data_IF_317956041854
#
_entry.id   IF_317956041854
#
_cell.length_a   1.000
_cell.length_b   1.000
_cell.length_c   1.000
_cell.angle_alpha   90.00
_cell.angle_beta   90.00
_cell.angle_gamma   90.00
#
_symmetry.space_group_name_H-M   'P 1'
#
loop_
_entity.id
_entity.type
_entity.pdbx_description
1 polymer ?
#
# COMPACT_ATOMS: atom_id res chain seq x y z
N UNK A 1 -7.41 -31.51 -12.59
CA UNK A 1 -6.37 -30.99 -12.40
C UNK A 1 -6.02 -32.08 -10.93
N UNK A 2 -4.92 -31.92 -10.18
CA UNK A 2 -4.63 -33.01 -9.16
C UNK A 2 -3.97 -32.15 -8.41
N UNK A 3 -4.92 -31.24 -8.31
CA UNK A 3 -4.66 -29.90 -7.29
C UNK A 3 -5.64 -29.12 -6.63
N UNK A 4 -5.94 -28.84 -5.28
CA UNK A 4 -6.82 -28.17 -4.83
C UNK A 4 -6.74 -26.53 -4.37
N UNK A 5 -7.94 -25.90 -3.84
CA UNK A 5 -7.73 -24.70 -2.72
C UNK A 5 -6.85 -24.27 -2.07
N UNK A 6 -6.20 -25.74 -1.07
CA UNK A 6 -5.51 -26.22 0.14
C UNK A 6 -4.14 -25.77 -0.29
N UNK A 7 -4.33 -26.73 -1.71
CA UNK A 7 -2.81 -26.62 -2.13
C UNK A 7 -2.23 -25.36 -2.87
N UNK A 8 -3.02 -24.18 -2.97
CA UNK A 8 -2.95 -22.93 -3.72
C UNK A 8 -2.29 -22.32 -2.50
N UNK A 9 -3.17 -22.51 -1.46
CA UNK A 9 -3.24 -21.28 -0.02
C UNK A 9 -2.01 -21.96 0.40
N UNK A 10 -1.20 -23.39 0.76
CA UNK A 10 0.01 -23.58 1.27
C UNK A 10 0.82 -23.10 -0.07
N UNK A 11 1.02 -23.36 -0.89
CA UNK A 11 2.04 -22.62 -2.36
C UNK A 11 2.56 -20.87 -2.02
N UNK A 12 1.06 -19.92 -1.65
CA UNK A 12 1.28 -18.79 -1.34
C UNK A 12 1.96 -18.50 0.06
N UNK A 13 1.43 -19.41 1.16
CA UNK A 13 2.44 -19.22 2.10
C UNK A 13 3.42 -19.73 2.61
N UNK A 14 4.54 -20.37 1.82
CA UNK A 14 5.43 -20.98 1.78
C UNK A 14 6.30 -19.44 1.09
N UNK A 15 5.74 -19.35 -0.16
CA UNK A 15 6.04 -18.06 -0.74
C UNK A 15 6.44 -16.60 0.15
N UNK A 16 4.98 -16.24 1.22
CA UNK A 16 5.07 -15.26 1.49
C UNK A 16 6.08 -15.41 3.40
N UNK A 17 6.43 -16.70 3.49
CA UNK A 17 7.46 -16.83 4.53
C UNK A 17 8.75 -17.42 3.92
N UNK A 18 8.79 -17.48 2.54
CA UNK A 18 10.21 -17.99 2.74
C UNK A 18 10.45 -19.28 2.96
N UNK A 19 9.64 -20.30 3.42
CA UNK A 19 10.19 -21.79 3.92
C UNK A 19 9.31 -22.22 4.41
N UNK A 20 9.15 -23.96 3.80
CA UNK A 20 8.18 -24.69 3.42
C UNK A 20 7.52 -24.89 5.09
N UNK A 21 8.97 -25.02 6.09
CA UNK A 21 7.81 -25.41 7.45
C UNK A 21 7.06 -24.45 7.91
N UNK A 22 7.67 -22.98 8.02
CA UNK A 22 6.93 -21.59 8.38
C UNK A 22 5.57 -21.83 7.40
N UNK A 23 5.62 -21.73 6.14
CA UNK A 23 4.17 -21.80 5.45
C UNK A 23 3.22 -22.89 5.47
N UNK A 24 4.15 -24.52 6.03
CA UNK A 24 3.23 -25.65 6.45
C UNK A 24 2.49 -25.11 8.13
N UNK A 25 3.12 -24.44 8.80
CA UNK A 25 2.80 -23.60 9.98
C UNK A 25 1.29 -22.93 9.99
N UNK A 26 1.67 -22.03 8.92
CA UNK A 26 0.51 -21.03 8.60
C UNK A 26 -0.33 -22.15 8.00
N UNK A 27 -0.53 -23.06 7.47
CA UNK A 27 -1.13 -23.48 6.56
C UNK A 27 -2.04 -24.63 7.51
N UNK A 28 -1.65 -24.43 8.64
CA UNK A 28 -1.90 -25.59 9.48
C UNK A 28 -1.70 -27.02 9.41
N UNK A 29 -0.71 -27.34 8.49
CA UNK A 29 -0.17 -28.52 8.03
C UNK A 29 0.90 -28.93 8.84
N UNK A 30 0.98 -30.45 9.10
CA UNK A 30 2.67 -30.87 9.33
C UNK A 30 3.68 -30.30 8.03
N UNK A 31 5.01 -29.91 8.39
CA UNK A 31 5.70 -30.42 7.41
C UNK A 31 6.00 -31.35 6.55
N UNK A 32 6.09 -32.77 7.04
CA UNK A 32 5.86 -33.88 5.80
C UNK A 32 4.81 -33.86 5.14
N UNK A 33 3.45 -33.08 5.33
CA UNK A 33 2.43 -33.28 4.89
C UNK A 33 2.21 -31.95 3.55
N UNK A 34 2.60 -30.83 3.93
CA UNK A 34 3.00 -29.86 3.16
C UNK A 34 4.18 -30.37 2.42
N UNK A 35 5.52 -31.12 2.40
CA UNK A 35 6.36 -31.17 1.50
C UNK A 35 5.93 -32.09 0.63
N UNK A 36 5.23 -33.30 0.92
CA UNK A 36 3.95 -34.37 -0.26
C UNK A 36 3.27 -33.39 -0.49
N UNK A 37 2.17 -32.77 -0.43
CA UNK A 37 1.34 -31.76 -1.44
C UNK A 37 2.24 -31.20 -2.40
N UNK A 38 3.43 -30.47 -2.21
CA UNK A 38 4.08 -29.59 -2.86
C UNK A 38 5.00 -30.65 -4.35
N UNK A 39 5.22 -31.27 -3.69
CA UNK A 39 5.98 -32.58 -4.80
C UNK A 39 4.73 -33.24 -5.77
N UNK A 40 3.41 -33.25 -4.88
CA UNK A 40 2.13 -33.99 -5.89
C UNK A 40 1.98 -33.39 -6.95
N UNK A 41 2.05 -31.85 -6.63
CA UNK A 41 1.39 -30.54 -7.62
C UNK A 41 2.51 -30.66 -8.41
N UNK A 42 3.92 -30.55 -8.26
CA UNK A 42 5.25 -30.46 -9.64
C UNK A 42 5.18 -31.79 -10.00
N UNK A 43 4.95 -32.81 -9.49
CA UNK A 43 4.96 -33.91 -10.38
C UNK A 43 3.83 -34.12 -10.89
N UNK A 44 2.39 -33.74 -10.82
CA UNK A 44 1.31 -34.00 -11.62
C UNK A 44 1.59 -32.94 -12.95
N UNK A 45 2.13 -32.00 -12.97
CA UNK A 45 2.45 -30.68 -14.12
C UNK A 45 4.12 -31.36 -14.21
N UNK A 46 4.54 -31.89 -14.60
CA UNK A 46 5.98 -32.29 -14.67
C UNK A 46 6.73 -31.08 -14.39
N UNK A 47 6.82 -29.75 -13.14
CA UNK A 47 7.46 -28.96 -13.48
C UNK A 47 8.00 -28.56 -11.78
N UNK A 48 9.21 -27.92 -11.51
CA UNK A 48 9.80 -27.78 -10.65
C UNK A 48 8.96 -26.06 -9.94
N UNK A 49 7.92 -26.03 -9.08
CA UNK A 49 7.62 -24.47 -8.57
C UNK A 49 8.72 -23.83 -7.15
N UNK A 50 9.24 -24.30 -7.08
CA UNK A 50 9.85 -23.81 -5.97
C UNK A 50 11.62 -24.52 -6.09
N UNK A 51 12.28 -23.77 -6.09
CA UNK A 51 14.16 -24.04 -5.82
C UNK A 51 14.39 -23.73 -4.21
N UNK A 52 15.50 -24.56 -3.90
CA UNK A 52 15.81 -24.61 -2.47
C UNK A 52 17.27 -23.52 -2.62
N UNK A 53 17.73 -22.46 -1.88
CA UNK A 53 18.47 -22.11 -1.88
C UNK A 53 19.10 -22.03 -0.38
N UNK A 54 20.10 -21.45 -0.05
CA UNK A 54 20.89 -21.63 1.39
C UNK A 54 20.18 -20.77 2.32
N UNK A 55 19.15 -19.50 2.13
CA UNK A 55 18.41 -18.47 2.76
C UNK A 55 16.73 -19.30 2.66
N UNK A 56 16.25 -20.23 2.32
CA UNK A 56 15.12 -20.94 2.07
C UNK A 56 14.52 -21.55 0.92
N UNK A 57 13.50 -21.11 0.56
CA UNK A 57 12.93 -21.39 -0.68
C UNK A 57 12.50 -20.15 -1.52
N UNK A 58 12.82 -20.36 -3.14
CA UNK A 58 12.45 -19.10 -3.89
C UNK A 58 11.54 -20.04 -5.27
N UNK A 59 10.53 -18.71 -5.66
CA UNK A 59 9.55 -19.72 -6.79
C UNK A 59 10.87 -19.55 -7.76
N UNK A 60 10.17 -20.47 -8.56
CA UNK A 60 11.10 -20.85 -10.11
C UNK A 60 9.92 -19.93 -11.35
N UNK A 61 10.45 -19.64 -12.62
CA UNK A 61 9.01 -18.70 -13.22
C UNK A 61 8.44 -19.38 -13.55
N UNK A 62 8.07 -20.80 -13.27
CA UNK A 62 6.84 -21.42 -13.25
C UNK A 62 6.23 -21.74 -12.06
N UNK A 63 7.02 -21.33 -10.99
CA UNK A 63 6.57 -21.20 -9.78
C UNK A 63 5.39 -19.56 -9.90
N UNK A 64 6.42 -18.73 -10.19
CA UNK A 64 5.45 -17.34 -10.41
C UNK A 64 4.48 -17.41 -10.76
N UNK A 65 4.24 -18.08 -12.19
CA UNK A 65 2.89 -18.24 -12.87
C UNK A 65 2.26 -18.54 -11.63
N UNK A 66 2.12 -19.87 -11.17
CA UNK A 66 1.16 -20.19 -10.38
C UNK A 66 0.81 -19.44 -9.20
N UNK A 67 1.76 -18.59 -8.80
CA UNK A 67 1.28 -17.87 -7.41
C UNK A 67 0.51 -16.89 -8.42
N UNK A 68 0.97 -16.33 -9.49
CA UNK A 68 -0.25 -15.24 -10.03
C UNK A 68 -1.53 -15.91 -9.76
N UNK A 69 -1.89 -17.35 -10.88
CA UNK A 69 -2.99 -17.61 -10.94
C UNK A 69 -3.71 -18.13 -9.72
N UNK A 70 -2.63 -19.05 -8.42
CA UNK A 70 -3.59 -19.33 -7.78
C UNK A 70 -4.21 -17.71 -6.40
N UNK A 71 -3.45 -16.82 -6.84
CA UNK A 71 -4.05 -15.94 -5.83
C UNK A 71 -5.20 -14.90 -6.48
N UNK A 72 -5.62 -15.42 -8.00
CA UNK A 72 -6.61 -15.00 -8.54
C UNK A 72 -7.83 -16.11 -8.17
N UNK A 73 -7.68 -17.25 -8.28
CA UNK A 73 -8.10 -18.85 -8.24
C UNK A 73 -8.88 -18.71 -6.40
N UNK A 74 -7.78 -18.46 -5.56
CA UNK A 74 -8.41 -18.11 -4.19
C UNK A 74 -9.13 -17.26 -3.93
N UNK A 75 -9.17 -16.08 -4.65
CA UNK A 75 -10.40 -14.43 -4.84
C UNK A 75 -11.67 -15.06 -5.27
N UNK A 76 -11.47 -15.62 -6.05
CA UNK A 76 -12.92 -16.20 -6.60
C UNK A 76 -13.24 -16.73 -5.85
N UNK A 77 -12.97 -17.93 -5.63
CA UNK A 77 -13.57 -19.25 -4.70
C UNK A 77 -14.42 -18.35 -3.05
N UNK A 78 -13.15 -17.27 -2.49
CA UNK A 78 -13.79 -16.24 -1.71
C UNK A 78 -15.02 -15.53 -1.89
N UNK A 79 -14.82 -15.28 -3.37
CA UNK A 79 -16.23 -14.30 -4.00
C UNK A 79 -16.98 -15.33 -3.85
N UNK A 80 -17.40 -16.39 -4.26
CA UNK A 80 -17.96 -17.17 -4.63
C UNK A 80 -18.80 -17.75 -3.08
N UNK A 81 -17.99 -18.00 -2.21
CA UNK A 81 -18.36 -17.93 -0.74
C UNK A 81 -19.00 -16.76 -0.05
N UNK A 82 -18.79 -15.33 -0.82
CA UNK A 82 -19.51 -14.47 -0.06
C UNK A 82 -20.46 -13.74 -0.82
N UNK A 83 -21.04 -13.99 -2.54
CA UNK A 83 -22.03 -14.37 -3.08
C UNK A 83 -23.47 -15.09 -2.11
N UNK A 84 -22.67 -16.67 -2.16
CA UNK A 84 -23.46 -17.65 -1.58
C UNK A 84 -24.04 -17.00 -0.30
N UNK A 85 -22.83 -16.40 0.29
CA UNK A 85 -23.68 -16.26 1.92
C UNK A 85 -24.20 -14.81 1.95
N UNK A 86 -24.54 -14.05 1.34
CA UNK A 86 -25.44 -12.86 1.09
C UNK A 86 -27.34 -13.49 0.62
N UNK A 87 -27.28 -14.97 -0.17
CA UNK A 87 -28.55 -15.47 -0.41
C UNK A 87 -28.66 -15.91 0.91
N UNK A 88 -27.62 -16.22 1.88
CA UNK A 88 -27.80 -16.98 3.66
C UNK A 88 -28.14 -16.37 4.38
N UNK A 89 -28.09 -14.76 4.62
CA UNK A 89 -28.31 -13.70 5.52
C UNK A 89 -27.27 -13.71 6.47
N UNK A 90 -26.29 -12.65 6.50
CA UNK A 90 -25.66 -11.93 7.73
C UNK A 90 -24.31 -12.39 7.09
N UNK A 91 -23.73 -11.37 5.69
CA UNK A 91 -22.24 -11.76 5.35
C UNK A 91 -21.75 -10.32 5.97
N UNK A 92 -20.31 -11.42 6.59
CA UNK A 92 -19.26 -10.87 7.07
C UNK A 92 -18.23 -10.66 5.43
N UNK A 93 -18.79 -9.72 5.04
CA UNK A 93 -17.49 -9.23 3.47
C UNK A 93 -16.60 -8.58 4.09
N UNK A 94 -14.88 -8.81 3.92
CA UNK A 94 -13.99 -8.27 3.73
C UNK A 94 -13.41 -7.61 2.95
N UNK A 95 -12.82 -5.99 2.55
CA UNK A 95 -12.27 -5.45 1.94
C UNK A 95 -11.39 -5.27 1.77
N UNK A 96 -10.69 -5.49 1.24
CA UNK A 96 -8.90 -5.63 0.91
C UNK A 96 -8.19 -4.42 0.36
N UNK A 97 -8.49 -3.47 1.34
CA UNK A 97 -7.73 -2.11 0.89
C UNK A 97 -6.02 -1.63 0.91
N UNK A 98 -5.50 -1.27 -0.12
CA UNK A 98 -4.16 -0.52 0.11
C UNK A 98 -4.40 0.77 -0.53
N UNK A 99 -3.63 1.23 0.28
CA UNK A 99 -3.27 3.26 0.46
C UNK A 99 -1.63 3.38 0.59
N UNK A 100 -1.39 4.49 0.34
CA UNK A 100 -0.43 5.25 0.59
C UNK A 100 -0.26 6.04 1.78
N UNK A 101 0.17 6.63 2.49
CA UNK A 101 0.64 7.11 3.75
C UNK A 101 -0.05 8.14 3.92
N UNK A 102 -0.62 9.06 2.88
CA UNK A 102 -1.38 10.65 2.39
C UNK A 102 -3.06 9.97 2.79
N UNK A 103 -3.42 8.86 1.88
CA UNK A 103 -4.90 8.21 1.98
C UNK A 103 -4.85 8.00 3.46
N UNK A 104 -4.42 6.95 4.33
CA UNK A 104 -4.49 6.58 5.62
C UNK A 104 -4.42 7.03 6.72
N UNK A 105 -3.96 8.37 6.62
CA UNK A 105 -3.59 9.38 7.68
C UNK A 105 -4.49 10.39 7.60
N UNK A 106 -4.61 11.46 6.23
CA UNK A 106 -5.64 12.09 6.08
C UNK A 106 -6.96 12.23 5.93
N UNK A 107 -7.33 11.05 4.91
CA UNK A 107 -8.46 11.21 4.20
C UNK A 107 -9.35 9.68 4.56
N UNK A 108 -8.53 8.98 5.09
CA UNK A 108 -9.62 7.56 5.66
C UNK A 108 -10.27 7.18 6.80
N UNK A 109 -9.28 7.90 8.09
CA UNK A 109 -9.59 7.54 8.85
C UNK A 109 -11.44 8.17 9.34
N UNK A 110 -11.55 9.10 8.99
CA UNK A 110 -13.31 9.19 9.18
C UNK A 110 -14.49 8.95 7.83
N UNK A 111 -13.86 8.57 6.79
CA UNK A 111 -14.38 7.82 5.80
C UNK A 111 -15.00 6.55 6.12
N UNK A 112 -14.13 5.66 6.67
CA UNK A 112 -13.82 4.31 6.78
C UNK A 112 -14.70 3.94 8.03
N UNK A 113 -14.23 4.94 9.30
CA UNK A 113 -15.27 4.96 10.32
C UNK A 113 -16.66 5.04 9.90
N UNK A 114 -16.68 6.04 9.39
CA UNK A 114 -18.34 6.57 8.90
C UNK A 114 -18.98 5.47 8.47
N UNK A 115 -18.27 5.03 7.11
CA UNK A 115 -18.59 3.70 6.02
C UNK A 115 -18.88 2.08 7.17
N UNK A 116 -17.81 1.93 8.03
CA UNK A 116 -18.21 0.82 8.95
C UNK A 116 -19.37 0.97 9.97
N UNK A 117 -19.70 2.13 10.53
CA UNK A 117 -20.94 1.94 11.14
C UNK A 117 -22.09 2.16 10.54
N UNK A 118 -22.30 2.32 8.88
CA UNK A 118 -23.56 2.18 8.16
C UNK A 118 -23.43 0.74 7.82
N UNK A 119 -22.26 -0.42 8.05
CA UNK A 119 -22.16 -1.53 7.11
C UNK A 119 -21.41 -2.37 8.65
N UNK A 120 -22.26 -2.89 9.21
CA UNK A 120 -21.44 -3.39 10.69
C UNK A 120 -21.35 -5.07 10.24
N UNK A 121 -21.53 -5.33 9.26
CA UNK A 121 -21.20 -6.66 9.24
C UNK A 121 -20.02 -6.87 7.95
N UNK A 122 -19.30 -5.24 7.65
CA UNK A 122 -18.28 -5.60 6.95
C UNK A 122 -17.11 -5.44 7.50
N UNK A 123 -15.81 -6.31 7.48
CA UNK A 123 -14.76 -5.82 7.81
C UNK A 123 -13.65 -5.09 6.64
N UNK A 124 -12.36 -4.15 6.94
CA UNK A 124 -11.69 -3.41 6.10
C UNK A 124 -10.28 -3.99 6.56
N UNK A 125 -9.50 -4.94 5.62
CA UNK A 125 -8.07 -4.99 5.62
C UNK A 125 -7.07 -4.19 5.30
N UNK A 126 -7.15 -2.83 5.60
CA UNK A 126 -6.72 -1.50 5.43
C UNK A 126 -4.86 -2.07 5.25
N UNK A 127 -3.99 -1.69 4.87
CA UNK A 127 -2.85 -1.50 5.20
C UNK A 127 -1.69 -0.53 4.49
N UNK A 128 -0.54 -0.17 4.55
CA UNK A 128 0.21 1.03 3.82
C UNK A 128 1.18 0.50 2.91
N UNK A 129 1.02 0.67 1.93
CA UNK A 129 1.96 0.46 0.81
C UNK A 129 2.57 1.34 -0.02
N UNK A 130 3.75 1.46 -0.58
CA UNK A 130 4.17 2.27 -1.91
C UNK A 130 3.37 2.20 -3.23
N UNK A 131 3.11 3.40 -3.63
CA UNK A 131 1.86 3.15 -4.82
C UNK A 131 2.76 2.23 -6.04
N UNK A 132 3.98 1.76 -6.17
CA UNK A 132 3.73 1.11 -7.28
C UNK A 132 3.78 -0.53 -6.64
N UNK A 133 4.09 -0.59 -5.62
CA UNK A 133 3.54 -2.04 -4.58
C UNK A 133 2.02 -2.56 -4.91
N UNK A 134 1.13 -1.07 -4.48
CA UNK A 134 -0.32 -0.94 -4.80
C UNK A 134 -0.89 -1.89 -5.85
N UNK A 135 -0.49 -0.75 -6.84
CA UNK A 135 -0.49 -0.89 -8.60
C UNK A 135 -0.32 -2.61 -8.65
N UNK A 136 0.95 -3.14 -8.37
CA UNK A 136 1.02 -4.67 -8.71
C UNK A 136 0.49 -5.70 -8.19
N UNK A 137 0.27 -5.30 -6.71
CA UNK A 137 -1.16 -5.91 -6.12
C UNK A 137 -2.16 -6.20 -6.52
N UNK A 138 -2.49 -5.04 -7.30
CA UNK A 138 -3.99 -4.92 -8.09
C UNK A 138 -3.97 -5.68 -8.66
N UNK A 139 -2.46 -5.67 -9.21
CA UNK A 139 -2.46 -6.46 -10.89
C UNK A 139 -2.79 -7.86 -10.69
N UNK A 140 -2.09 -8.13 -9.45
CA UNK A 140 -2.05 -9.70 -9.23
C UNK A 140 -3.47 -10.48 -8.65
N UNK A 141 -4.27 -9.00 -8.09
CA UNK A 141 -5.54 -9.47 -7.56
C UNK A 141 -5.26 -10.36 -6.21
N UNK A 142 -4.38 -9.74 -5.14
CA UNK A 142 -3.97 -9.48 -3.57
C UNK A 142 -4.54 -8.56 -3.20
N UNK A 143 -5.47 -7.63 -3.83
CA UNK A 143 -6.49 -6.68 -3.45
C UNK A 143 -7.60 -6.45 -3.59
N UNK A 144 -8.55 -5.79 -3.63
CA UNK A 144 -9.71 -5.40 -4.18
C UNK A 144 -9.74 -3.97 -4.47
N UNK A 145 -9.26 -2.96 -3.59
CA UNK A 145 -8.99 -1.50 -4.17
C UNK A 145 -8.10 -1.05 -3.57
N UNK A 146 -7.14 0.18 -4.04
CA UNK A 146 -5.87 0.68 -3.74
C UNK A 146 -6.06 2.34 -3.93
N UNK A 147 -5.64 2.85 -3.13
CA UNK A 147 -5.61 4.53 -3.55
C UNK A 147 -3.81 4.70 -3.62
N UNK A 148 -3.66 5.21 -4.71
CA UNK A 148 -2.04 5.49 -5.75
C UNK A 148 -2.38 6.81 -5.81
N UNK A 149 -0.74 7.59 -6.02
CA UNK A 149 -0.44 8.35 -6.09
C UNK A 149 -0.50 8.18 -7.88
N UNK A 150 -1.15 9.23 -8.35
CA UNK A 150 -0.95 9.47 -10.42
C UNK A 150 0.25 9.65 -11.24
N UNK A 151 1.53 9.30 -9.85
CA UNK A 151 2.90 9.33 -10.55
C UNK A 151 3.07 8.09 -10.90
N UNK A 152 2.42 6.87 -10.47
CA UNK A 152 3.16 5.29 -10.75
C UNK A 152 1.71 5.19 -12.10
N UNK A 153 2.28 3.90 -13.03
CA UNK A 153 1.86 3.39 -13.97
C UNK A 153 0.53 2.68 -13.84
N UNK A 154 -0.50 3.05 -13.77
CA UNK A 154 -2.03 2.23 -14.12
C UNK A 154 -2.24 2.03 -15.13
N UNK A 155 -1.77 1.63 -15.72
CA UNK A 155 -2.74 1.99 -17.55
C UNK A 155 -3.53 0.48 -17.93
N UNK A 156 -3.42 -0.67 -17.29
CA UNK A 156 -4.44 -1.77 -16.61
C UNK A 156 -4.56 -1.68 -15.55
N UNK A 157 -5.05 -0.91 -14.94
CA UNK A 157 -6.15 -1.14 -13.98
C UNK A 157 -7.13 0.29 -14.43
N UNK A 158 -8.54 0.23 -13.98
CA UNK A 158 -9.25 1.36 -13.73
C UNK A 158 -9.09 1.93 -12.52
N UNK A 159 -9.01 3.73 -13.07
CA UNK A 159 -8.89 4.21 -11.87
C UNK A 159 -9.87 5.86 -11.56
N UNK A 160 -9.93 5.94 -10.27
CA UNK A 160 -11.08 6.97 -10.31
C UNK A 160 -10.34 8.12 -9.86
N UNK A 161 -10.39 9.65 -9.96
CA UNK A 161 -10.19 10.66 -9.13
C UNK A 161 -10.46 10.67 -7.77
N UNK A 162 -9.32 10.49 -6.58
CA UNK A 162 -9.91 10.44 -4.90
C UNK A 162 -10.16 11.98 -4.63
N UNK A 163 -8.91 12.73 -4.33
CA UNK A 163 -8.03 13.55 -3.86
C UNK A 163 -7.11 14.50 -4.58
N UNK A 164 -6.91 15.93 -4.25
CA UNK A 164 -5.65 16.44 -4.45
C UNK A 164 -4.84 15.90 -3.67
N UNK A 165 -3.46 15.76 -3.69
CA UNK A 165 -2.43 15.93 -2.47
C UNK A 165 -1.57 16.38 -2.86
N UNK A 166 -1.29 17.91 -2.59
CA UNK A 166 0.30 18.62 -3.26
C UNK A 166 0.99 18.43 -1.84
N UNK A 167 2.09 17.89 -2.06
CA UNK A 167 3.29 18.36 -1.02
C UNK A 167 3.84 19.41 -0.84
N UNK A 168 4.02 19.81 -0.04
CA UNK A 168 4.83 21.14 0.59
C UNK A 168 5.92 20.65 1.51
N UNK A 169 7.46 21.39 1.26
CA UNK A 169 8.14 21.45 1.78
C UNK A 169 7.88 22.86 3.74
N UNK A 170 8.10 21.89 4.42
CA UNK A 170 7.87 22.61 5.79
C UNK A 170 9.14 23.15 6.69
N UNK A 171 9.21 24.45 7.27
CA UNK A 171 10.82 24.60 7.84
C UNK A 171 10.52 25.54 9.03
N UNK A 172 11.25 25.86 9.94
CA UNK A 172 11.15 26.57 11.19
C UNK A 172 11.31 28.05 9.76
N UNK A 173 10.35 29.35 10.90
CA UNK A 173 10.18 30.67 10.12
C UNK A 173 11.43 30.98 9.95
N UNK A 174 12.31 31.14 10.58
CA UNK A 174 13.72 31.60 10.32
C UNK A 174 14.73 30.76 9.47
N UNK A 175 14.07 30.09 8.72
CA UNK A 175 14.86 29.52 8.03
C UNK A 175 15.31 29.97 6.75
N UNK A 176 16.76 30.41 6.35
CA UNK A 176 16.65 30.89 4.91
C UNK A 176 15.99 31.06 3.94
N UNK A 177 15.38 29.65 3.76
CA UNK A 177 14.23 29.40 2.52
C UNK A 177 12.80 30.07 3.28
N UNK A 178 12.92 30.30 4.26
CA UNK A 178 11.59 31.07 4.61
C UNK A 178 10.74 32.30 3.68
N UNK A 179 11.63 32.78 2.92
CA UNK A 179 11.25 34.27 2.11
C UNK A 179 11.04 34.08 1.09
N UNK A 180 11.37 32.96 0.70
CA UNK A 180 11.01 32.13 -0.66
C UNK A 180 9.11 31.84 -1.02
N UNK A 181 9.05 31.95 -2.07
CA UNK A 181 7.39 31.82 -2.47
C UNK A 181 7.32 29.80 -3.22
N UNK A 182 8.66 29.79 -3.81
CA UNK A 182 8.32 28.10 -3.81
C UNK A 182 9.84 28.11 -3.77
N UNK A 183 10.15 26.79 -3.76
CA UNK A 183 11.56 26.36 -3.84
C UNK A 183 11.55 24.53 -4.68
N UNK A 184 12.95 24.60 -5.46
CA UNK A 184 12.92 23.51 -5.81
C UNK A 184 13.74 22.12 -4.74
N UNK A 185 13.32 21.37 -4.97
CA UNK A 185 13.35 19.96 -3.72
C UNK A 185 15.00 20.01 -3.73
N UNK A 186 15.84 20.51 -4.73
CA UNK A 186 17.20 19.34 -5.23
C UNK A 186 18.01 20.84 -4.34
N UNK A 187 17.34 21.98 -3.91
CA UNK A 187 18.10 23.12 -3.50
C UNK A 187 17.93 22.71 -1.73
N UNK A 188 16.88 21.96 -1.46
CA UNK A 188 16.50 21.98 -0.29
C UNK A 188 17.57 20.66 0.34
N UNK A 189 17.89 19.82 -0.57
CA UNK A 189 18.47 18.27 -0.41
C UNK A 189 20.06 18.19 0.60
N UNK A 190 20.98 19.62 0.59
CA UNK A 190 21.90 20.08 1.63
C UNK A 190 21.65 20.78 2.83
N UNK A 191 19.99 20.67 3.57
CA UNK A 191 20.19 20.51 4.72
C UNK A 191 18.95 19.37 5.48
N UNK A 192 19.38 19.11 6.70
CA UNK A 192 18.84 18.36 7.53
C UNK A 192 17.31 18.47 7.13
N UNK A 193 16.97 17.11 7.53
CA UNK A 193 15.80 16.75 7.50
C UNK A 193 15.23 15.77 8.30
N UNK A 194 14.01 16.25 8.89
CA UNK A 194 12.85 15.37 10.08
C UNK A 194 12.49 14.58 9.02
N UNK A 195 12.19 13.00 8.97
CA UNK A 195 11.58 12.54 7.98
C UNK A 195 10.68 11.40 8.71
N UNK A 196 9.40 10.91 7.90
CA UNK A 196 9.01 9.55 8.40
C UNK A 196 9.68 8.58 8.55
N UNK A 197 8.93 7.70 9.31
CA UNK A 197 9.53 6.46 9.78
C UNK A 197 9.96 5.72 8.13
N UNK A 198 11.16 4.87 7.43
CA UNK A 198 11.20 4.33 6.59
C UNK A 198 11.01 3.72 5.21
N UNK A 199 10.12 3.01 6.15
CA UNK A 199 9.22 1.84 5.46
C UNK A 199 8.16 2.71 5.09
N UNK A 200 7.64 3.96 5.20
CA UNK A 200 6.60 4.71 5.04
C UNK A 200 6.35 4.86 3.63
N UNK A 201 5.32 4.66 2.69
CA UNK A 201 5.21 5.04 1.29
C UNK A 201 5.42 6.14 1.26
N UNK A 202 5.41 7.42 1.80
CA UNK A 202 5.61 8.56 1.22
C UNK A 202 7.82 9.00 1.53
N UNK A 203 8.08 8.22 2.50
CA UNK A 203 9.50 8.23 2.66
C UNK A 203 10.42 7.60 1.70
N UNK A 204 9.57 6.13 1.46
CA UNK A 204 10.02 5.61 0.37
C UNK A 204 10.00 6.63 -0.58
N UNK A 205 8.86 7.24 -1.72
CA UNK A 205 8.63 8.23 -2.71
C UNK A 205 9.84 9.03 -2.56
N UNK A 206 10.21 9.93 -1.19
CA UNK A 206 10.92 10.67 -1.16
C UNK A 206 12.51 10.62 -1.44
N UNK A 207 12.75 9.39 -1.02
CA UNK A 207 14.06 9.12 -1.31
C UNK A 207 14.33 9.01 -2.86
N UNK A 208 13.05 7.84 -3.26
CA UNK A 208 13.25 7.69 -4.81
C UNK A 208 13.12 9.07 -5.65
N UNK A 209 12.68 10.25 -5.33
CA UNK A 209 12.58 11.54 -5.92
C UNK A 209 14.40 12.26 -5.93
N UNK A 210 15.03 11.87 -4.20
CA UNK A 210 16.41 12.32 -4.07
C UNK A 210 17.50 11.80 -4.92
N UNK A 211 16.87 10.52 -5.25
CA UNK A 211 18.05 9.27 -5.57
C UNK A 211 17.80 9.63 -7.58
N UNK A 212 16.73 10.03 -7.98
CA UNK A 212 16.47 10.34 -9.57
C UNK A 212 17.16 11.69 -9.77
N UNK A 213 17.22 12.69 -8.79
CA UNK A 213 18.39 13.93 -8.92
C UNK A 213 19.45 13.37 -8.88
N UNK A 214 20.25 12.44 -8.19
CA UNK A 214 21.64 12.12 -8.55
C UNK A 214 21.94 11.88 -6.71
N UNK A 215 21.07 12.58 -6.16
CA UNK A 215 21.08 12.95 -4.76
C UNK A 215 20.45 12.18 -3.34
N UNK A 216 21.04 12.60 -2.36
CA UNK A 216 20.10 11.49 -1.18
C UNK A 216 19.73 12.97 -0.06
N UNK A 217 18.83 12.49 0.33
CA UNK A 217 18.07 13.08 1.84
C UNK A 217 19.26 13.43 3.00
N UNK A 218 19.58 14.04 3.55
CA UNK A 218 19.95 13.77 4.85
C UNK A 218 19.22 13.98 5.77
N UNK A 219 18.57 12.50 6.45
CA UNK A 219 17.80 12.66 7.49
C UNK A 219 18.19 12.16 8.75
N UNK A 220 18.64 13.27 9.48
CA UNK A 220 18.89 13.73 10.78
C UNK A 220 18.24 13.17 11.99
N UNK A 221 16.87 12.67 12.20
CA UNK A 221 15.80 11.98 12.63
C UNK A 221 14.70 11.61 11.99
N UNK A 222 14.06 10.46 12.43
CA UNK A 222 12.45 9.87 11.95
C UNK A 222 11.34 9.86 13.11
N UNK A 223 10.23 9.93 12.74
CA UNK A 223 9.47 9.80 13.21
C UNK A 223 8.02 9.17 12.73
N UNK A 224 7.25 8.68 14.14
CA UNK A 224 5.75 8.17 12.98
C UNK A 224 5.00 8.97 13.12
N UNK A 225 4.57 9.43 11.67
CA UNK A 225 3.22 10.45 11.19
C UNK A 225 3.53 12.06 11.42
N UNK A 226 2.72 12.54 10.75
CA UNK A 226 3.13 13.39 10.25
C UNK A 226 2.93 14.83 11.92
N UNK A 227 2.38 14.58 12.47
CA UNK A 227 2.39 15.41 13.74
C UNK A 227 3.65 15.56 14.61
N UNK A 228 4.00 14.35 14.70
CA UNK A 228 5.71 14.10 15.01
C UNK A 228 6.52 14.87 14.20
N UNK A 229 6.73 14.88 13.15
CA UNK A 229 7.83 15.32 12.03
C UNK A 229 7.09 17.01 12.32
N UNK A 230 6.01 17.43 12.49
CA UNK A 230 5.74 19.11 12.00
C UNK A 230 5.94 19.48 13.14
N UNK A 231 6.11 19.08 13.97
CA UNK A 231 6.29 19.49 15.74
C UNK A 231 7.92 19.45 15.88
N UNK A 232 8.44 18.45 15.25
CA UNK A 232 10.10 18.67 15.46
C UNK A 232 10.87 19.97 14.74
N UNK A 233 9.95 20.08 13.32
CA UNK A 233 10.50 21.50 12.19
C UNK A 233 9.85 22.53 12.79
N UNK A 234 9.23 22.69 14.12
CA UNK A 234 8.46 24.09 14.36
C UNK A 234 9.29 24.29 15.54
N UNK A 235 10.53 23.35 16.38
CA UNK A 235 11.47 23.24 17.01
C UNK A 235 12.36 23.02 16.12
N UNK A 236 12.67 23.44 15.01
CA UNK A 236 14.17 23.83 14.18
C UNK A 236 14.86 22.66 14.12
N UNK A 237 14.15 21.50 14.43
CA UNK A 237 15.02 20.13 14.27
C UNK A 237 15.41 19.71 12.82
N UNK A 238 15.01 20.46 12.00
CA UNK A 238 15.29 20.24 10.37
C UNK A 238 14.15 20.64 9.44
N UNK A 239 14.04 20.05 7.91
CA UNK A 239 13.34 20.41 7.01
C UNK A 239 12.05 19.32 7.08
N UNK A 240 10.90 19.43 6.56
CA UNK A 240 10.16 18.18 5.87
C UNK A 240 9.62 18.61 4.92
N UNK A 241 8.76 17.02 3.99
CA UNK A 241 7.94 17.44 3.35
C UNK A 241 6.88 16.62 3.53
N UNK A 242 5.82 17.23 3.37
CA UNK A 242 4.70 16.51 4.18
C UNK A 242 2.96 17.11 2.81
N UNK A 243 2.20 16.28 2.99
CA UNK A 243 0.79 16.46 2.45
C UNK A 243 0.51 17.71 2.66
N UNK A 244 0.05 19.21 2.01
CA UNK A 244 -0.71 20.22 2.33
C UNK A 244 -1.87 20.02 3.23
N UNK A 245 -2.34 19.19 3.23
CA UNK A 245 -3.67 18.62 4.15
C UNK A 245 -3.50 18.28 5.62
N UNK A 246 -2.08 17.32 5.64
CA UNK A 246 -1.38 17.20 6.94
C UNK A 246 -1.39 18.73 7.88
N UNK A 247 -0.56 19.64 6.78
CA UNK A 247 -0.19 21.15 7.20
C UNK A 247 -2.03 21.90 7.88
N UNK A 248 -2.76 21.90 7.13
CA UNK A 248 -4.05 22.65 6.80
C UNK A 248 -4.63 21.93 8.27
N UNK A 249 -4.67 20.32 8.72
CA UNK A 249 -5.20 19.45 9.62
C UNK A 249 -4.55 20.21 11.29
N UNK A 250 -3.38 20.24 11.39
CA UNK A 250 -2.51 20.38 11.93
C UNK A 250 -1.86 21.40 12.65
N UNK A 251 -1.98 22.57 11.42
CA UNK A 251 -1.16 24.08 11.91
C UNK A 251 -1.31 24.80 13.15
N UNK A 252 -2.94 24.04 13.90
CA UNK A 252 -3.32 25.18 15.10
C UNK A 252 -2.10 24.88 16.47
N UNK A 253 -1.46 26.18 16.14
CA UNK A 253 -0.28 26.35 17.55
C UNK A 253 0.91 26.00 17.10
N UNK A 254 1.40 25.47 16.08
CA UNK A 254 2.76 25.43 15.28
C UNK A 254 3.42 26.60 14.47
N UNK A 255 4.47 27.13 15.06
CA UNK A 255 5.43 27.70 14.00
C UNK A 255 6.21 27.28 13.34
N UNK A 256 5.72 26.92 12.17
CA UNK A 256 6.56 26.77 10.68
C UNK A 256 6.00 27.34 9.63
N UNK A 257 6.88 27.53 8.51
CA UNK A 257 6.56 28.38 6.99
C UNK A 257 6.42 27.03 5.92
N UNK A 258 5.67 26.60 5.01
CA UNK A 258 5.26 26.39 4.07
C UNK A 258 5.33 26.81 3.02
N UNK A 259 6.04 25.61 2.46
CA UNK A 259 6.79 26.30 0.43
C UNK A 259 6.30 25.00 -0.05
N UNK A 260 5.63 25.70 -1.39
CA UNK A 260 5.05 24.80 -2.30
C UNK A 260 6.55 24.33 -3.27
N UNK A 261 6.61 22.74 -3.75
CA UNK A 261 7.38 22.60 -4.17
C UNK A 261 7.77 22.82 -6.13
N UNK A 262 8.59 23.03 -6.51
CA UNK A 262 8.43 23.33 -8.14
C UNK A 262 8.49 22.31 -9.19
N UNK A 263 8.95 21.04 -8.17
CA UNK A 263 8.63 19.94 -9.33
C UNK A 263 7.25 19.54 -9.41
N UNK A 264 7.12 19.17 -10.85
CA UNK A 264 5.76 18.21 -10.90
C UNK A 264 5.09 17.33 -10.19
N UNK A 265 6.46 16.44 -9.58
CA UNK A 265 5.32 15.72 -8.74
C UNK A 265 5.14 15.75 -7.17
N UNK A 266 5.09 16.97 -7.22
CA UNK A 266 4.67 17.84 -5.90
C UNK A 266 3.22 18.10 -5.79
N UNK A 267 3.18 18.25 -7.16
CA UNK A 267 1.54 18.68 -7.24
C UNK A 267 0.82 17.28 -7.79
N UNK A 268 1.04 16.64 -7.15
CA UNK A 268 -0.03 14.81 -7.74
C UNK A 268 -1.44 15.00 -6.69
N UNK A 269 -2.08 14.14 -7.36
CA UNK A 269 -3.26 13.46 -7.31
C UNK A 269 -3.47 12.31 -6.38
N UNK A 270 -4.09 11.62 -5.35
CA UNK A 270 -4.58 10.61 -5.60
C UNK A 270 -5.69 9.78 -6.14
N UNK A 271 -5.29 8.26 -7.04
CA UNK A 271 -6.41 8.22 -7.63
C UNK A 271 -6.75 6.63 -6.74
N UNK A 272 -8.18 6.45 -6.97
CA UNK A 272 -8.66 5.50 -6.21
C UNK A 272 -8.61 4.13 -7.57
N UNK A 273 -8.24 3.15 -7.41
CA UNK A 273 -7.68 1.93 -8.42
C UNK A 273 -8.44 0.78 -7.97
N UNK A 274 -8.61 0.20 -9.07
CA UNK A 274 -8.82 -1.25 -9.14
C UNK A 274 -8.62 -1.81 -10.55
N UNK A 275 -8.50 -3.35 -10.52
CA UNK A 275 -8.24 -3.38 -11.73
C UNK A 275 -9.69 -4.05 -12.51
N UNK A 276 -10.84 -4.00 -12.26
CA UNK A 276 -12.10 -3.88 -13.04
C UNK A 276 -13.16 -3.77 -11.74
N UNK A 277 -13.73 -2.26 -12.02
CA UNK A 277 -14.21 -1.78 -11.10
C UNK A 277 -15.93 -2.75 -11.14
N UNK A 278 -16.22 -3.16 -12.07
CA UNK A 278 -17.72 -3.83 -12.45
C UNK A 278 -17.41 -5.49 -11.74
N UNK A 279 -16.34 -6.05 -12.21
CA UNK A 279 -16.36 -7.59 -10.94
C UNK A 279 -15.95 -7.38 -9.61
N UNK A 280 -15.87 -5.77 -9.25
CA UNK A 280 -15.76 -5.71 -7.42
C UNK A 280 -16.71 -6.28 -6.70
N UNK A 281 -16.99 -7.24 -6.18
CA UNK A 281 -18.19 -7.25 -5.36
C UNK A 281 -19.07 -6.31 -4.53
N UNK A 282 -20.15 -6.95 -4.08
CA UNK A 282 -20.89 -6.11 -3.63
C UNK A 282 -20.53 -5.07 -2.41
N UNK A 283 -19.74 -5.43 -1.87
CA UNK A 283 -19.24 -5.01 -0.40
C UNK A 283 -18.36 -4.19 -0.69
N UNK A 284 -17.05 -4.59 -1.66
CA UNK A 284 -16.59 -3.48 -2.28
C UNK A 284 -16.39 -2.65 -3.19
N UNK A 285 -17.95 -2.70 -4.07
CA UNK A 285 -18.50 -1.35 -4.74
C UNK A 285 -19.24 -0.93 -3.40
N UNK A 286 -19.54 -1.04 -2.68
CA UNK A 286 -20.35 0.17 -1.68
C UNK A 286 -19.41 0.91 -0.76
N UNK A 287 -18.24 0.30 -0.67
CA UNK A 287 -16.90 1.15 -0.19
C UNK A 287 -16.47 1.31 -1.36
N UNK A 288 -16.51 1.80 -2.48
CA UNK A 288 -16.14 2.30 -3.46
C UNK A 288 -16.88 3.59 -3.88
N UNK A 289 -18.16 3.43 -3.60
CA UNK A 289 -18.93 4.38 -3.83
C UNK A 289 -18.71 5.37 -2.17
N UNK A 290 -18.40 4.68 -1.23
CA UNK A 290 -18.23 5.81 -0.41
C UNK A 290 -17.10 6.20 -0.30
N UNK A 291 -16.20 6.25 -0.85
CA UNK A 291 -14.80 6.78 -1.36
C UNK A 291 -15.06 7.55 -2.28
N UNK A 292 -16.02 7.38 -2.95
CA UNK A 292 -16.22 8.42 -4.59
C UNK A 292 -17.46 9.75 -3.73
N UNK A 293 -17.86 9.68 -3.15
CA UNK A 293 -18.77 10.88 -2.45
C UNK A 293 -17.97 12.06 -2.63
N UNK A 294 -18.28 13.10 -2.21
CA UNK A 294 -18.00 14.31 -2.32
C UNK A 294 -17.44 14.79 -0.75
#
# INVERSE_FOLDING_TARGET
MHFDLTDLRLYLNILDTGNITAGAARSHLSLAAASARIRAMEASLGVEFLQRNRRGVSPTPAGNALARHARVLLQQAERLQQELAEYAQGVKGQVRLLCNTTAITEYLPELLADFLHSHPNLDIDLQELPSTRITHALRQGAADLGIVSDAVDTDDLQTRAFRDDPLVLIMPREHPLAHATSVSFTDTLHHDYVGLNANSALAVYLEEQALHAGLRMQIRIRADGFDGVMRMVARGAGLAIVPLAAVERRSGGLSFKSLALQEPWGQRKLLLCARDFAALPGYAKALLHALTLP
#
